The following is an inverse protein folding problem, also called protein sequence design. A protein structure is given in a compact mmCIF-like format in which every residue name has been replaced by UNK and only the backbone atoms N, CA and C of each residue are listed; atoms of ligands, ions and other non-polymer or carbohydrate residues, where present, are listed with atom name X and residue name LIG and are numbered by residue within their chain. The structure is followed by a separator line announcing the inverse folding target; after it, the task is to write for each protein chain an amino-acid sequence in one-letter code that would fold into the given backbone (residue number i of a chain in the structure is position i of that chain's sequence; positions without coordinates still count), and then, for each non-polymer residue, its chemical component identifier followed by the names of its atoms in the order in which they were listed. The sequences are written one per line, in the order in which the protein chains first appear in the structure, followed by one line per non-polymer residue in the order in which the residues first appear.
data_IF_408980078624
#
_entry.id   IF_408980078624
#
_cell.length_a   1.000
_cell.length_b   1.000
_cell.length_c   1.000
_cell.angle_alpha   90.00
_cell.angle_beta   90.00
_cell.angle_gamma   90.00
#
_symmetry.space_group_name_H-M   'P 1'
#
loop_
_entity.id
_entity.type
_entity.pdbx_description
1 polymer ?
#
# COMPACT_ATOMS: atom_id res chain seq x y z
N UNK A 1 11.21 -7.19 19.93
CA UNK A 1 10.12 -7.48 19.31
C UNK A 1 10.91 -8.87 18.40
N UNK A 2 10.44 -10.06 19.06
CA UNK A 2 10.93 -11.36 18.18
C UNK A 2 10.82 -11.43 17.15
N UNK A 3 11.59 -12.42 15.93
CA UNK A 3 11.76 -12.71 14.62
C UNK A 3 10.18 -13.03 14.29
N UNK A 4 9.25 -13.90 15.54
CA UNK A 4 8.03 -14.44 15.25
C UNK A 4 7.27 -12.98 15.33
N UNK A 5 7.29 -12.69 16.21
CA UNK A 5 6.40 -11.46 15.98
C UNK A 5 5.99 -10.17 15.40
N UNK A 6 7.20 -10.32 14.64
CA UNK A 6 7.97 -9.31 13.28
C UNK A 6 6.81 -9.86 12.22
N UNK A 7 7.55 -11.23 12.19
CA UNK A 7 6.68 -12.09 11.11
C UNK A 7 5.55 -11.87 10.77
N UNK A 8 4.65 -12.30 12.31
CA UNK A 8 3.01 -11.71 12.54
C UNK A 8 2.53 -10.94 12.23
N UNK A 9 4.01 -9.62 12.26
CA UNK A 9 2.61 -8.06 12.32
C UNK A 9 2.93 -7.66 10.55
N UNK A 10 4.13 -8.40 9.98
CA UNK A 10 4.13 -8.09 8.72
C UNK A 10 2.78 -8.66 7.86
N UNK A 11 2.85 -10.25 8.69
CA UNK A 11 1.60 -11.32 7.65
C UNK A 11 0.19 -10.28 8.10
N UNK A 12 -0.03 -9.73 9.22
CA UNK A 12 -1.50 -9.11 9.83
C UNK A 12 -1.32 -7.47 8.92
N UNK A 13 -0.73 -6.80 9.06
CA UNK A 13 -0.85 -5.75 7.43
C UNK A 13 -0.64 -6.03 6.19
N UNK A 14 -0.24 -7.32 5.95
CA UNK A 14 -0.32 -7.88 4.31
C UNK A 14 -1.80 -7.91 4.37
N UNK A 15 -1.99 -8.77 5.05
CA UNK A 15 -3.64 -9.33 5.32
C UNK A 15 -4.85 -8.42 5.36
N UNK A 16 -4.72 -7.08 5.98
CA UNK A 16 -5.43 -6.02 5.90
C UNK A 16 -5.18 -5.14 5.05
N UNK A 17 -4.03 -4.63 3.94
CA UNK A 17 -3.91 -4.17 3.07
C UNK A 17 -4.80 -5.03 1.50
N UNK A 18 -4.53 -6.38 1.56
CA UNK A 18 -5.24 -7.29 0.30
C UNK A 18 -6.91 -7.08 0.42
N UNK A 19 -7.01 -7.04 1.69
CA UNK A 19 -8.74 -7.06 2.37
C UNK A 19 -9.49 -6.10 2.15
N UNK A 20 -8.17 -4.81 2.03
CA UNK A 20 -8.86 -3.32 1.76
C UNK A 20 -9.06 -3.06 0.34
N UNK A 21 -7.89 -3.68 -0.69
CA UNK A 21 -7.89 -3.85 -1.90
C UNK A 21 -8.58 -4.42 -2.46
N UNK A 22 -9.02 -5.56 -2.20
CA UNK A 22 -10.36 -6.18 -2.59
C UNK A 22 -11.74 -5.88 -2.76
N UNK A 23 -11.57 -4.86 -1.69
CA UNK A 23 -13.07 -3.92 -1.62
C UNK A 23 -13.04 -2.76 -2.35
N UNK A 24 -11.57 -2.73 -2.63
CA UNK A 24 -11.85 -1.10 -3.40
C UNK A 24 -11.71 -2.03 -5.27
N UNK A 25 -11.23 -2.71 -5.15
CA UNK A 25 -11.83 -3.15 -6.96
C UNK A 25 -12.88 -3.91 -7.03
N UNK A 26 -14.47 -4.01 -6.00
CA UNK A 26 -15.40 -4.32 -6.20
C UNK A 26 -16.87 -2.85 -5.56
N UNK A 27 -15.54 -1.86 -5.39
CA UNK A 27 -16.54 -0.77 -5.05
C UNK A 27 -16.81 0.61 -6.03
N UNK A 28 -17.86 0.93 -6.21
CA UNK A 28 -17.59 1.86 -7.12
C UNK A 28 -17.01 3.21 -6.56
N UNK A 29 -17.02 3.49 -5.41
CA UNK A 29 -15.94 4.79 -4.81
C UNK A 29 -14.62 4.25 -4.43
N UNK A 30 -14.11 3.62 -5.49
CA UNK A 30 -12.61 2.99 -4.79
C UNK A 30 -11.62 3.95 -4.99
N UNK A 31 -12.03 5.36 -5.78
CA UNK A 31 -11.23 6.32 -5.20
C UNK A 31 -10.85 6.84 -4.63
N UNK A 32 -11.23 6.63 -3.65
CA UNK A 32 -11.54 7.29 -2.23
C UNK A 32 -10.96 6.37 -1.52
N UNK A 33 -10.57 5.18 -1.96
CA UNK A 33 -10.17 4.36 -1.19
C UNK A 33 -8.53 4.13 -1.71
N UNK A 34 -8.19 4.69 -3.19
CA UNK A 34 -7.30 4.23 -3.33
C UNK A 34 -5.83 5.22 -2.70
N UNK A 35 -5.74 6.69 -2.03
CA UNK A 35 -4.84 6.89 -1.47
C UNK A 35 -4.41 6.54 -0.53
N UNK A 36 -6.02 5.93 0.16
CA UNK A 36 -5.50 5.20 1.72
C UNK A 36 -4.82 4.15 1.42
N UNK A 37 -5.17 3.46 0.73
CA UNK A 37 -4.39 1.74 0.31
C UNK A 37 -3.01 2.28 0.16
N UNK A 38 -2.75 3.16 -1.17
CA UNK A 38 -1.08 4.01 -1.39
C UNK A 38 -0.52 3.77 -0.08
N UNK A 39 -0.44 4.71 0.89
CA UNK A 39 -0.39 5.10 2.34
C UNK A 39 -0.23 3.75 3.18
N UNK A 40 -1.09 2.89 3.03
CA UNK A 40 -0.87 1.63 3.67
C UNK A 40 0.16 0.97 3.41
N UNK A 41 0.60 0.54 1.53
CA UNK A 41 1.48 0.20 1.33
C UNK A 41 2.98 0.86 1.47
N UNK A 42 3.24 1.83 1.03
CA UNK A 42 4.15 2.93 1.82
C UNK A 42 4.62 2.27 3.15
N UNK A 43 3.22 2.01 3.45
CA UNK A 43 3.79 1.99 5.21
C UNK A 43 4.59 0.00 5.39
N UNK A 44 3.83 -0.47 4.71
CA UNK A 44 4.45 -1.87 4.78
C UNK A 44 5.40 -2.50 4.25
N UNK A 45 5.82 -1.19 3.30
CA UNK A 45 7.37 -1.16 2.25
C UNK A 45 8.35 -0.67 3.57
N UNK A 46 8.18 0.30 4.56
CA UNK A 46 8.83 0.78 5.78
C UNK A 46 9.24 -0.17 6.35
N UNK A 47 7.60 -0.80 6.94
CA UNK A 47 8.10 -2.25 8.18
C UNK A 47 9.42 -3.41 7.74
N UNK A 48 8.99 -3.50 6.27
CA UNK A 48 9.91 -4.96 5.79
C UNK A 48 11.30 -4.51 5.79
N UNK A 49 11.52 -2.96 5.95
CA UNK A 49 13.47 -2.33 6.39
C UNK A 49 13.78 -1.67 5.12
N UNK A 50 13.18 -0.83 4.04
CA UNK A 50 13.32 -0.60 2.96
C UNK A 50 13.89 1.00 3.39
N UNK A 51 13.34 0.97 4.07
CA UNK A 51 13.39 2.87 4.92
C UNK A 51 14.48 3.12 5.64
N UNK A 52 15.45 3.91 4.93
CA UNK A 52 16.60 4.27 5.94
C UNK A 52 17.95 3.92 6.87
N UNK A 53 18.46 3.04 5.97
CA UNK A 53 19.93 2.23 6.50
C UNK A 53 21.37 2.56 5.14
N UNK A 54 22.25 3.47 5.71
CA UNK A 54 23.07 3.13 4.24
C UNK A 54 23.72 1.94 4.76
N UNK A 55 23.17 0.91 5.69
CA UNK A 55 23.94 -0.48 5.93
C UNK A 55 22.38 -1.35 5.91
N UNK A 56 22.61 -2.02 5.05
CA UNK A 56 21.44 -3.25 4.66
C UNK A 56 21.25 -4.57 5.65
N UNK A 57 20.39 -4.03 6.39
CA UNK A 57 20.66 -5.17 8.25
C UNK A 57 20.43 -6.53 7.61
N UNK A 58 21.11 -7.53 7.97
CA UNK A 58 21.14 -8.87 7.49
C UNK A 58 19.72 -9.35 7.37
N UNK A 59 19.43 -10.05 5.93
CA UNK A 59 18.18 -10.30 4.96
C UNK A 59 17.59 -10.99 6.14
N UNK A 60 16.31 -11.28 6.87
CA UNK A 60 15.56 -11.88 7.84
C UNK A 60 14.75 -13.04 6.50
N UNK A 61 15.58 -14.16 7.51
CA UNK A 61 14.83 -15.75 6.85
C UNK A 61 13.84 -15.89 5.85
N UNK A 62 12.91 -14.60 6.08
CA UNK A 62 11.28 -14.76 5.82
C UNK A 62 11.16 -13.59 4.33
N UNK A 63 12.21 -12.80 4.05
CA UNK A 63 12.49 -11.88 3.88
C UNK A 63 11.55 -11.95 1.65
N UNK A 64 12.49 -13.22 1.56
CA UNK A 64 11.69 -13.83 -0.25
C UNK A 64 9.93 -13.51 0.16
N UNK A 65 9.81 -14.04 1.33
CA UNK A 65 8.18 -14.07 1.90
C UNK A 65 7.63 -12.53 1.37
N UNK A 66 8.14 -11.61 2.32
CA UNK A 66 7.85 -10.25 2.12
C UNK A 66 8.09 -9.51 0.61
N UNK A 67 8.88 -9.74 0.04
CA UNK A 67 9.00 -9.10 -1.41
C UNK A 67 7.71 -10.02 -1.92
N UNK A 68 7.39 -11.38 -1.86
CA UNK A 68 5.86 -11.76 -2.73
C UNK A 68 5.20 -11.20 -2.16
N UNK A 69 4.57 -10.85 -0.78
CA UNK A 69 3.49 -9.96 -0.09
C UNK A 69 3.63 -8.82 -1.03
N UNK A 70 4.71 -7.66 -0.98
CA UNK A 70 4.78 -6.90 -2.08
C UNK A 70 4.56 -6.70 -3.07
N UNK A 71 5.03 -7.41 -4.13
CA UNK A 71 4.51 -7.77 -5.26
C UNK A 71 3.03 -8.15 -5.38
N UNK A 72 2.12 -8.58 -4.60
CA UNK A 72 0.89 -8.42 -4.80
C UNK A 72 0.22 -7.59 -4.36
N UNK A 73 0.43 -7.16 -3.36
CA UNK A 73 -0.05 -5.54 -2.99
C UNK A 73 0.17 -4.55 -4.32
N UNK A 74 1.74 -4.51 -4.98
CA UNK A 74 1.82 -3.83 -5.56
C UNK A 74 0.70 -3.79 -7.29
N UNK A 75 0.58 -4.77 -7.55
CA UNK A 75 -0.33 -5.78 -8.45
C UNK A 75 -1.45 -5.06 -8.13
N UNK A 76 -1.94 -5.25 -6.54
CA UNK A 76 -3.37 -5.30 -6.86
C UNK A 76 -4.07 -3.46 -6.85
N UNK A 77 -2.64 -2.39 -6.42
CA UNK A 77 -3.21 -1.07 -6.51
C UNK A 77 -3.02 -0.73 -7.85
N UNK A 78 -2.44 -1.48 -8.80
CA UNK A 78 -2.02 -1.45 -9.84
C UNK A 78 -3.15 -1.18 -10.51
N UNK A 79 -3.76 -2.44 -10.30
CA UNK A 79 -5.27 -3.10 -11.05
C UNK A 79 -6.18 -1.40 -10.44
N UNK A 80 -6.49 -1.31 -9.47
CA UNK A 80 -7.32 -0.38 -8.63
C UNK A 80 -7.25 0.85 -9.67
N UNK A 81 -5.40 1.33 -9.67
CA UNK A 81 -5.17 2.91 -10.64
C UNK A 81 -5.67 2.20 -11.88
N UNK A 82 -5.45 1.43 -12.33
CA UNK A 82 -5.92 1.04 -13.84
C UNK A 82 -7.92 1.46 -13.91
N UNK A 83 -8.28 1.07 -13.09
CA UNK A 83 -9.53 1.60 -12.86
C UNK A 83 -10.18 3.01 -12.46
N UNK A 84 -9.42 3.54 -12.35
CA UNK A 84 -9.61 5.27 -11.51
C UNK A 84 -9.92 6.08 -12.90
N UNK A 85 -10.87 6.41 -12.91
CA UNK A 85 -10.99 7.62 -14.31
C UNK A 85 -10.64 8.83 -13.44
N UNK A 86 -9.42 9.29 -13.75
CA UNK A 86 -9.17 10.81 -13.30
C UNK A 86 -9.45 11.99 -14.36
N UNK A 87 -10.25 11.74 -14.75
CA UNK A 87 -11.98 12.52 -15.45
C UNK A 87 -12.89 12.87 -14.78
N UNK A 88 -13.08 11.81 -13.61
CA UNK A 88 -14.56 12.56 -12.75
C UNK A 88 -14.20 13.20 -11.96
N UNK A 89 -15.32 14.31 -11.89
CA UNK A 89 -15.07 15.51 -11.38
C UNK A 89 -15.30 15.42 -9.83
N UNK A 90 -15.32 13.97 -9.19
CA UNK A 90 -14.84 14.13 -7.58
C UNK A 90 -13.00 14.38 -7.44
N UNK A 91 -12.96 13.01 -8.19
CA UNK A 91 -11.26 12.80 -8.52
C UNK A 91 -10.96 14.16 -8.64
N UNK A 92 -11.24 15.07 -9.85
CA UNK A 92 -10.87 16.30 -10.12
C UNK A 92 -10.68 17.86 -9.12
N UNK A 93 -12.01 17.32 -8.04
CA UNK A 93 -12.36 18.19 -6.97
C UNK A 93 -11.28 17.94 -6.00
N UNK A 94 -11.17 16.87 -5.74
CA UNK A 94 -10.32 16.51 -4.63
C UNK A 94 -8.43 16.68 -4.81
N UNK A 95 -7.87 16.17 -6.56
CA UNK A 95 -6.76 17.09 -6.54
C UNK A 95 -6.45 18.20 -6.73
N UNK A 96 -7.21 19.17 -6.97
CA UNK A 96 -7.66 20.50 -6.74
C UNK A 96 -7.81 21.18 -5.57
N UNK A 97 -8.57 20.34 -4.33
CA UNK A 97 -8.05 20.58 -3.43
C UNK A 97 -6.60 20.59 -2.33
N UNK A 98 -6.24 19.37 -2.88
CA UNK A 98 -4.72 18.76 -2.59
C UNK A 98 -3.40 20.17 -3.04
N UNK A 99 -3.74 20.35 -3.94
CA UNK A 99 -3.16 21.76 -4.80
C UNK A 99 -2.85 23.19 -3.98
N UNK A 100 -3.99 23.28 -3.91
CA UNK A 100 -4.50 24.40 -2.97
C UNK A 100 -3.39 24.32 -1.70
N UNK A 101 -4.11 23.26 -0.97
CA UNK A 101 -3.26 23.60 0.32
C UNK A 101 -1.88 22.88 0.66
N UNK A 102 -0.93 22.41 -0.74
CA UNK A 102 0.19 21.97 -0.51
C UNK A 102 1.14 22.28 -1.07
N UNK A 103 0.63 22.70 -2.28
CA UNK A 103 1.40 23.06 -3.32
C UNK A 103 1.28 24.68 -3.68
#
# INVERSE_FOLDING_TARGET
MTPEEYTELVTKIYKLITSEADKALTDKNSYMLYPRLVTMYEFFRLLRGESFTDIRPPTPEKQSEFYKMEDDISKRLQKIKDNLDFNDEKVKFYIEEAKKRYL
#
